data_IF_873000224322
#
_entry.id   IF_873000224322
#
_cell.length_a   1.000
_cell.length_b   1.000
_cell.length_c   1.000
_cell.angle_alpha   90.00
_cell.angle_beta   90.00
_cell.angle_gamma   90.00
#
_symmetry.space_group_name_H-M   'P 1'
#
loop_
_entity.id
_entity.type
_entity.pdbx_description
1 polymer ?
#
# COMPACT_ATOMS: atom_id res chain seq x y z
N UNK A 1 4.43 -17.74 0.90
CA UNK A 1 2.89 -17.52 1.03
C UNK A 1 2.38 -16.95 -0.21
N UNK A 2 1.35 -17.82 -0.86
CA UNK A 2 1.11 -17.48 -2.41
C UNK A 2 -0.04 -16.39 -2.20
N UNK A 3 -0.54 -16.24 -1.47
CA UNK A 3 -1.98 -15.32 -1.48
C UNK A 3 -2.04 -14.01 -1.16
N UNK A 4 -0.99 -13.80 -0.14
CA UNK A 4 -0.88 -12.48 0.79
C UNK A 4 0.83 -12.13 0.71
N UNK A 5 0.84 -10.72 0.51
CA UNK A 5 1.95 -9.50 0.36
C UNK A 5 1.85 -9.42 1.80
N UNK A 6 3.25 -9.21 2.32
CA UNK A 6 3.58 -8.17 3.55
C UNK A 6 4.26 -7.33 3.35
N UNK A 7 3.95 -6.04 3.55
CA UNK A 7 4.67 -4.73 3.26
C UNK A 7 4.96 -4.73 4.68
N UNK A 8 6.48 -4.34 4.79
CA UNK A 8 7.13 -3.95 6.14
C UNK A 8 7.29 -2.52 6.22
N UNK A 9 7.26 -2.37 7.51
CA UNK A 9 6.85 -0.60 8.09
C UNK A 9 8.50 0.10 7.58
N UNK A 10 8.19 1.37 7.26
CA UNK A 10 9.11 2.25 6.91
C UNK A 10 9.86 2.43 8.21
N UNK A 11 10.89 2.14 8.71
CA UNK A 11 11.71 2.08 9.64
C UNK A 11 13.14 3.23 9.67
N UNK A 12 13.08 4.63 9.49
CA UNK A 12 14.41 5.18 8.96
C UNK A 12 15.42 5.26 9.79
N UNK A 13 15.21 5.28 11.44
CA UNK A 13 15.93 5.14 12.26
C UNK A 13 15.65 4.02 13.43
N UNK A 14 16.39 2.75 13.81
CA UNK A 14 16.15 2.10 14.45
C UNK A 14 16.13 2.10 16.19
N UNK A 15 16.65 3.52 16.45
CA UNK A 15 16.70 3.91 17.29
C UNK A 15 15.25 4.75 17.64
N UNK A 16 14.90 5.29 16.87
CA UNK A 16 13.55 5.85 16.96
C UNK A 16 12.41 5.00 17.04
N UNK A 17 12.01 4.26 17.94
CA UNK A 17 10.87 2.95 18.41
C UNK A 17 9.29 3.79 18.47
N UNK A 18 9.15 4.47 17.63
CA UNK A 18 8.19 5.35 17.39
C UNK A 18 6.52 5.09 16.21
N UNK A 19 7.69 4.28 15.25
CA UNK A 19 6.75 3.05 14.08
C UNK A 19 6.00 1.73 14.73
N UNK A 20 4.81 1.70 14.39
CA UNK A 20 4.49 0.32 14.78
C UNK A 20 4.97 -0.68 13.75
N UNK A 21 5.74 -1.94 14.39
CA UNK A 21 6.63 -2.88 13.72
C UNK A 21 5.62 -3.78 12.99
N UNK A 22 3.71 -4.00 12.90
CA UNK A 22 3.36 -5.75 12.65
C UNK A 22 3.26 -4.69 10.61
N UNK A 23 3.40 -5.67 9.78
CA UNK A 23 3.62 -5.58 8.69
C UNK A 23 2.37 -5.45 8.29
N UNK A 24 2.07 -4.57 7.41
CA UNK A 24 0.57 -4.50 6.62
C UNK A 24 0.36 -5.32 5.90
N UNK A 25 -0.63 -6.62 5.89
CA UNK A 25 -1.04 -7.66 4.76
C UNK A 25 -1.59 -6.66 3.89
N UNK A 26 -1.00 -7.47 2.37
CA UNK A 26 -1.98 -7.37 1.54
C UNK A 26 -2.96 -8.37 0.69
N UNK A 27 -3.67 -8.43 -0.17
CA UNK A 27 -3.82 -9.94 -0.58
C UNK A 27 -3.14 -9.53 -2.04
N UNK A 28 -2.81 -11.10 -2.63
CA UNK A 28 -2.34 -10.78 -4.08
C UNK A 28 -2.90 -10.60 -4.83
N UNK A 29 -4.03 -11.09 -5.42
CA UNK A 29 -5.16 -10.79 -5.97
C UNK A 29 -6.45 -10.27 -5.69
N UNK A 30 -6.91 -8.88 -6.04
CA UNK A 30 -8.27 -8.24 -5.63
C UNK A 30 -9.27 -9.24 -6.27
N UNK A 31 -9.39 -9.92 -7.03
CA UNK A 31 -10.17 -10.47 -7.92
C UNK A 31 -10.81 -11.76 -7.44
N UNK A 32 -9.77 -12.51 -6.44
CA UNK A 32 -9.91 -13.64 -5.40
C UNK A 32 -10.97 -13.17 -4.43
N UNK A 33 -9.82 -11.93 -3.72
CA UNK A 33 -10.70 -11.18 -2.89
C UNK A 33 -12.09 -11.38 -2.95
N UNK A 34 -12.48 -10.55 -4.48
CA UNK A 34 -13.57 -10.08 -4.20
C UNK A 34 -14.92 -11.38 -4.57
N UNK A 35 -14.22 -12.25 -5.20
CA UNK A 35 -14.84 -13.97 -5.05
C UNK A 35 -15.25 -14.38 -4.09
N UNK A 36 -14.32 -14.13 -2.59
CA UNK A 36 -14.03 -14.95 -1.48
C UNK A 36 -15.24 -14.29 -0.69
N UNK A 37 -15.33 -12.35 -0.81
CA UNK A 37 -16.32 -11.54 -0.65
C UNK A 37 -17.60 -11.97 -1.27
N UNK A 38 -17.87 -12.73 -2.11
CA UNK A 38 -19.18 -12.38 -3.01
C UNK A 38 -19.56 -11.51 -3.68
N UNK A 39 -18.86 -10.32 -3.68
CA UNK A 39 -18.39 -9.46 -5.14
C UNK A 39 -18.64 -10.06 -6.07
N UNK A 40 -20.01 -10.18 -6.89
CA UNK A 40 -20.05 -10.70 -8.23
C UNK A 40 -20.21 -9.67 -9.20
N UNK A 41 -20.71 -8.84 -8.68
CA UNK A 41 -20.98 -6.95 -10.14
C UNK A 41 -20.32 -6.00 -9.63
N UNK A 42 -19.81 -5.76 -10.76
CA UNK A 42 -19.49 -3.99 -10.38
C UNK A 42 -20.05 -3.30 -9.52
N UNK A 43 -21.35 -3.29 -9.38
CA UNK A 43 -21.91 -2.23 -8.52
C UNK A 43 -22.06 -2.91 -6.71
N UNK A 44 -21.85 -4.11 -7.08
CA UNK A 44 -21.58 -4.70 -5.39
C UNK A 44 -20.28 -4.32 -4.65
N UNK A 45 -19.60 -3.95 -5.64
CA UNK A 45 -18.31 -3.60 -5.16
C UNK A 45 -17.99 -2.37 -5.04
N UNK A 46 -18.59 -1.76 -5.80
CA UNK A 46 -18.39 -0.20 -5.40
C UNK A 46 -19.16 -0.22 -4.20
N UNK A 47 -20.17 -0.65 -4.09
CA UNK A 47 -21.08 -0.14 -2.64
C UNK A 47 -20.53 -0.77 -1.25
N UNK A 48 -19.60 -1.67 -1.72
CA UNK A 48 -18.81 -2.51 -0.91
C UNK A 48 -18.03 -1.78 0.30
N UNK A 49 -18.38 -2.27 1.56
CA UNK A 49 -17.58 -1.43 2.59
C UNK A 49 -16.22 -2.33 2.77
N UNK A 50 -15.94 -3.16 1.69
CA UNK A 50 -14.61 -3.39 0.76
C UNK A 50 -14.02 -2.76 0.00
N UNK A 51 -14.28 -1.99 -0.74
CA UNK A 51 -13.87 -1.58 -2.13
C UNK A 51 -12.90 -0.39 -1.76
N UNK A 52 -12.62 0.35 -0.10
CA UNK A 52 -11.15 0.97 -0.30
C UNK A 52 -10.61 0.13 -0.06
N UNK A 53 -9.89 -1.17 1.02
CA UNK A 53 -9.17 -2.27 1.17
C UNK A 53 -9.01 -2.87 -0.28
N UNK A 54 -9.49 -3.47 -1.05
CA UNK A 54 -9.39 -4.24 -2.22
C UNK A 54 -8.63 -3.08 -3.33
N UNK A 55 -9.11 -1.87 -3.53
CA UNK A 55 -8.64 -0.87 -4.29
C UNK A 55 -6.77 -0.51 -3.60
N UNK A 56 -6.57 -0.07 -2.32
CA UNK A 56 -5.61 -0.25 -1.99
C UNK A 56 -4.57 -1.36 -2.15
N UNK A 57 -5.22 -2.50 -1.66
CA UNK A 57 -4.62 -3.54 -2.41
C UNK A 57 -3.89 -4.16 -3.66
N UNK A 58 -5.21 -3.48 -4.31
CA UNK A 58 -4.53 -3.66 -5.95
C UNK A 58 -3.64 -2.70 -6.50
N UNK A 59 -3.80 -1.46 -5.93
CA UNK A 59 -2.76 -0.23 -6.13
C UNK A 59 -1.15 -1.04 -5.51
N UNK A 60 -0.79 -1.45 -4.16
CA UNK A 60 0.13 -2.02 -3.47
C UNK A 60 0.76 -3.28 -5.00
N UNK A 61 -0.59 -3.79 -5.23
CA UNK A 61 0.09 -5.01 -6.21
C UNK A 61 0.53 -4.47 -7.53
N UNK A 62 0.46 -3.67 -8.09
CA UNK A 62 0.77 -2.48 -8.72
C UNK A 62 2.03 -2.14 -8.77
N UNK A 63 2.59 -1.14 -7.40
CA UNK A 63 3.70 -1.19 -7.47
C UNK A 63 4.54 -2.51 -7.35
N UNK A 64 4.12 -3.36 -6.74
CA UNK A 64 5.94 -4.96 -6.41
C UNK A 64 5.12 -5.49 -8.01
N UNK A 65 4.27 -5.12 -8.34
CA UNK A 65 4.45 -5.62 -10.22
C UNK A 65 5.81 -4.45 -10.90
N UNK A 66 5.59 -3.38 -11.07
CA UNK A 66 6.24 -2.83 -11.28
C UNK A 66 7.74 -2.95 -10.72
N UNK A 67 8.12 -2.62 -9.35
CA UNK A 67 9.44 -3.49 -9.29
C UNK A 67 9.68 -4.67 -9.85
N UNK A 68 9.54 -5.29 -10.24
CA UNK A 68 9.94 -6.54 -10.83
C UNK A 68 10.47 -6.11 -12.08
N UNK A 69 10.01 -5.21 -13.05
CA UNK A 69 10.65 -4.68 -14.46
C UNK A 69 11.28 -3.93 -14.35
N UNK A 70 11.50 -2.77 -13.47
CA UNK A 70 11.91 -1.95 -13.26
C UNK A 70 13.83 -1.66 -12.69
N UNK A 71 14.27 -0.72 -13.67
CA UNK A 71 15.86 -0.87 -13.51
C UNK A 71 16.15 -0.60 -12.25
N UNK A 72 15.69 0.53 -11.75
CA UNK A 72 15.79 1.15 -10.32
C UNK A 72 15.07 0.20 -9.60
N UNK A 73 16.40 -0.34 -8.31
CA UNK A 73 15.96 -1.09 -6.99
C UNK A 73 15.18 -0.27 -6.43
N UNK A 74 13.53 -0.62 -6.09
CA UNK A 74 13.03 0.38 -4.74
C UNK A 74 12.21 -1.02 -4.27
N UNK A 75 11.95 -0.29 -3.12
CA UNK A 75 11.54 -1.60 -2.15
C UNK A 75 9.98 -0.40 -1.58
N UNK A 76 8.67 -1.01 -1.42
CA UNK A 76 7.61 -0.66 -0.82
C UNK A 76 7.44 -0.85 0.75
N UNK A 77 7.58 0.07 1.46
CA UNK A 77 6.81 -0.03 2.49
C UNK A 77 5.44 0.58 3.23
N UNK A 78 5.37 0.76 4.13
CA UNK A 78 3.77 1.45 4.73
C UNK A 78 4.60 1.99 6.30
N UNK A 79 3.97 3.24 6.46
CA UNK A 79 4.34 4.25 7.84
C UNK A 79 3.16 4.26 8.81
N UNK A 80 3.41 3.37 10.17
CA UNK A 80 2.38 3.80 10.92
C UNK A 80 3.11 4.18 12.34
N UNK A 81 2.53 5.34 13.25
CA UNK A 81 2.83 5.66 14.11
C UNK A 81 2.11 5.51 15.41
N UNK A 82 2.54 5.79 16.43
CA UNK A 82 1.24 5.31 17.57
C UNK A 82 0.39 6.51 17.78
N UNK A 83 0.44 7.57 17.13
CA UNK A 83 -0.58 9.01 16.85
C UNK A 83 -1.97 8.14 16.01
N UNK A 84 -1.52 7.17 15.03
CA UNK A 84 -2.72 7.04 14.22
C UNK A 84 -2.38 7.41 12.65
N UNK A 85 -1.26 8.35 12.55
CA UNK A 85 -1.09 8.63 11.23
C UNK A 85 -0.45 7.69 10.49
N UNK A 86 -0.82 7.20 9.40
CA UNK A 86 -1.21 5.91 8.46
C UNK A 86 -0.90 6.64 6.97
N UNK A 87 0.50 6.03 6.34
CA UNK A 87 0.60 5.83 5.23
C UNK A 87 0.89 4.75 4.54
N UNK A 88 -0.17 4.10 3.57
CA UNK A 88 0.01 2.85 2.99
C UNK A 88 1.18 2.63 2.18
N UNK A 89 2.01 3.69 1.45
CA UNK A 89 3.19 3.76 0.56
C UNK A 89 4.22 4.78 0.95
N UNK A 90 5.15 4.08 0.92
CA UNK A 90 6.47 4.89 0.80
C UNK A 90 7.53 3.81 0.33
N UNK A 91 8.14 4.73 -1.34
CA UNK A 91 8.95 3.93 -2.07
C UNK A 91 10.16 4.09 -1.80
N UNK A 92 11.43 3.74 -1.22
CA UNK A 92 12.53 3.54 -1.05
C UNK A 92 13.40 2.82 -1.63
N UNK A 93 14.59 3.86 -2.20
CA UNK A 93 15.33 3.13 -2.99
C UNK A 93 16.98 2.79 -2.45
N UNK A 94 16.61 2.30 -1.20
CA UNK A 94 17.64 2.74 -0.19
C UNK A 94 18.75 3.83 0.07
N UNK A 95 18.74 4.59 -0.58
CA UNK A 95 19.29 6.25 -0.44
C UNK A 95 18.40 7.05 -0.35
N UNK A 96 16.91 6.84 -1.06
CA UNK A 96 15.88 8.50 -1.03
C UNK A 96 14.93 7.75 -0.78
N UNK A 97 13.92 8.15 -0.09
CA UNK A 97 12.01 8.13 -0.59
C UNK A 97 11.74 8.77 -1.80
N UNK A 98 11.61 8.04 -2.98
CA UNK A 98 10.36 8.23 -4.30
C UNK A 98 9.63 9.69 -3.61
N UNK A 99 9.64 10.75 -4.37
CA UNK A 99 8.46 11.02 -4.47
C UNK A 99 7.35 10.63 -5.63
N UNK A 100 6.16 11.34 -5.17
CA UNK A 100 4.76 11.07 -5.78
C UNK A 100 4.66 12.54 -6.23
N UNK A 101 4.00 12.73 -7.50
CA UNK A 101 3.01 14.10 -7.64
C UNK A 101 2.10 13.83 -7.92
N UNK A 102 1.68 14.40 -7.06
CA UNK A 102 -0.33 14.94 -7.41
C UNK A 102 -0.40 16.17 -7.76
N UNK A 103 -0.71 16.61 -8.92
CA UNK A 103 -1.26 17.66 -9.35
C UNK A 103 0.41 18.58 -9.22
N UNK A 104 0.30 20.00 -8.18
CA UNK A 104 1.38 20.56 -8.23
C UNK A 104 2.17 20.18 -7.08
N UNK A 105 1.13 19.68 -5.74
CA UNK A 105 2.35 18.60 -4.57
C UNK A 105 2.88 17.99 -4.82
N UNK A 106 3.93 17.71 -4.36
CA UNK A 106 4.76 16.62 -4.11
C UNK A 106 4.47 16.15 -2.60
N UNK A 107 4.66 14.64 -2.64
CA UNK A 107 4.14 13.51 -1.59
C UNK A 107 5.12 12.67 -1.35
N UNK A 108 6.20 12.42 -0.40
CA UNK A 108 6.87 10.95 -0.39
C UNK A 108 6.43 10.22 0.04
N UNK A 109 4.96 9.82 0.95
CA UNK A 109 4.40 9.17 1.33
C UNK A 109 2.28 9.27 0.83
N UNK A 110 2.04 8.42 0.26
CA UNK A 110 0.88 8.43 -0.26
C UNK A 110 -0.27 7.59 0.76
N UNK A 111 -1.34 8.50 1.61
CA UNK A 111 -2.51 7.11 2.02
C UNK A 111 -3.24 7.01 1.33
N UNK A 112 -3.18 5.61 0.89
CA UNK A 112 -4.11 5.54 -0.36
C UNK A 112 -5.63 5.50 0.00
N UNK A 113 -5.93 5.55 1.55
CA UNK A 113 -7.49 6.28 1.03
C UNK A 113 -8.40 7.29 0.45
N UNK A 114 -7.31 7.82 0.42
CA UNK A 114 -7.68 9.30 -0.89
C UNK A 114 -8.08 8.85 -2.10
N UNK A 115 -8.03 7.26 -2.43
CA UNK A 115 -8.27 7.08 -4.00
C UNK A 115 -9.99 6.56 -4.03
N UNK A 116 -10.49 6.72 -2.80
CA UNK A 116 -11.70 6.43 -2.22
C UNK A 116 -12.70 7.37 -1.84
N UNK A 117 -12.40 8.24 -1.07
CA UNK A 117 -12.62 9.70 -0.57
C UNK A 117 -13.62 10.55 -1.44
#
# INVERSE_FOLDING_TARGET
>A
MFIIKRVRPFVKNRAKRQTIGMPKLQMVDTGLACHLLGLTSPAQLLQSNFYGGLLESFVVMECFKHMGWSQQTMKVYHYRDKRKNEVDIVLYTGSAVLPFQIGERTCYALPLSMLWV
#
